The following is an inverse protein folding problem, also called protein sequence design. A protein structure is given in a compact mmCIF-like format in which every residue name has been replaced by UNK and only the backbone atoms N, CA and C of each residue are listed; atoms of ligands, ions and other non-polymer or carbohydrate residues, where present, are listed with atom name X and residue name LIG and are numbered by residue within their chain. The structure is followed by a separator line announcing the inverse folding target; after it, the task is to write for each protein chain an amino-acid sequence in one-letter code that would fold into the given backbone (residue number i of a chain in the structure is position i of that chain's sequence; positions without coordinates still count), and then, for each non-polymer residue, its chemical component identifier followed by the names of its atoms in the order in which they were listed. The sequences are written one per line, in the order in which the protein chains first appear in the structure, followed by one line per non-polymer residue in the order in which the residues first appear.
data_IF_146114615413
#
_entry.id   IF_146114615413
#
_cell.length_a   1.000
_cell.length_b   1.000
_cell.length_c   1.000
_cell.angle_alpha   90.00
_cell.angle_beta   90.00
_cell.angle_gamma   90.00
#
_symmetry.space_group_name_H-M   'P 1'
#
loop_
_entity.id
_entity.type
_entity.pdbx_description
1 polymer ?
#
# COMPACT_ATOMS: atom_id res chain seq x y z
N UNK A 1 6.39 10.34 -25.12
CA UNK A 1 7.72 9.58 -24.73
C UNK A 1 7.69 10.04 -23.72
N UNK A 2 7.00 9.64 -22.32
CA UNK A 2 7.16 11.00 -20.87
C UNK A 2 6.25 9.75 -20.30
N UNK A 3 5.48 8.65 -20.22
CA UNK A 3 5.17 7.71 -18.96
C UNK A 3 5.68 6.44 -19.25
N UNK A 4 6.51 6.25 -20.05
CA UNK A 4 7.24 5.36 -19.28
C UNK A 4 8.44 5.32 -17.66
N UNK A 5 9.15 6.68 -18.38
CA UNK A 5 10.29 6.41 -17.16
C UNK A 5 9.59 6.81 -15.61
N UNK A 6 7.88 7.16 -15.78
CA UNK A 6 7.27 7.52 -14.32
C UNK A 6 7.20 6.28 -13.97
N UNK A 7 6.62 5.11 -14.61
CA UNK A 7 6.29 3.91 -14.32
C UNK A 7 7.48 3.12 -13.65
N UNK A 8 8.84 3.26 -14.19
CA UNK A 8 9.74 2.41 -13.62
C UNK A 8 9.98 3.23 -12.87
N UNK A 9 9.80 4.24 -12.38
CA UNK A 9 10.55 5.07 -10.80
C UNK A 9 9.39 4.50 -9.87
N UNK A 10 7.88 4.96 -10.09
CA UNK A 10 7.20 4.22 -9.09
C UNK A 10 7.42 2.47 -8.90
N UNK A 11 7.66 1.40 -9.88
CA UNK A 11 8.02 0.41 -9.33
C UNK A 11 9.36 -0.26 -8.17
N UNK A 12 10.35 0.71 -8.88
CA UNK A 12 11.46 0.69 -7.90
C UNK A 12 11.05 1.60 -6.58
N UNK A 13 10.23 2.53 -6.40
CA UNK A 13 10.08 3.00 -5.05
C UNK A 13 9.19 1.95 -4.62
N UNK A 14 7.89 1.46 -4.55
CA UNK A 14 7.38 -0.11 -4.47
C UNK A 14 8.02 -0.90 -3.80
N UNK A 15 9.31 -1.23 -4.85
CA UNK A 15 10.33 -2.30 -4.12
C UNK A 15 10.68 -2.10 -3.21
N UNK A 16 11.62 -0.60 -3.20
CA UNK A 16 12.14 -0.44 -1.77
C UNK A 16 11.18 -0.20 -0.68
N UNK A 17 10.19 0.06 -1.02
CA UNK A 17 9.25 0.02 0.28
C UNK A 17 8.59 -1.89 0.80
N UNK A 18 8.97 -2.44 -0.10
CA UNK A 18 8.49 -3.80 0.38
C UNK A 18 9.94 -4.24 0.94
N UNK A 19 11.10 -4.05 0.48
CA UNK A 19 12.55 -4.12 1.57
C UNK A 19 11.86 -3.62 2.70
N UNK A 20 12.21 -2.10 2.97
CA UNK A 20 11.87 -1.65 3.87
C UNK A 20 10.47 -2.52 5.53
N UNK A 21 9.79 -2.73 4.96
CA UNK A 21 8.64 -3.61 5.33
C UNK A 21 9.37 -4.56 6.37
N UNK A 22 10.04 -5.27 4.80
CA UNK A 22 10.69 -6.61 5.71
C UNK A 22 11.68 -6.56 6.91
N UNK A 23 12.59 -5.36 6.74
CA UNK A 23 13.12 -5.02 7.70
C UNK A 23 12.69 -4.61 9.33
N UNK A 24 11.67 -3.65 9.23
CA UNK A 24 11.25 -3.31 9.97
C UNK A 24 10.12 -4.52 10.59
N UNK A 25 9.29 -5.00 10.13
CA UNK A 25 9.09 -6.75 10.65
C UNK A 25 10.19 -7.35 11.63
N UNK A 26 11.42 -7.29 11.20
CA UNK A 26 12.32 -8.03 11.93
C UNK A 26 12.48 -7.20 13.32
N UNK A 27 12.60 -6.23 13.00
CA UNK A 27 12.56 -4.84 14.81
C UNK A 27 11.37 -5.10 15.26
N UNK A 28 10.29 -5.16 15.24
CA UNK A 28 9.18 -5.28 15.14
C UNK A 28 9.12 -6.63 15.99
N UNK A 29 9.30 -7.64 15.43
CA UNK A 29 9.57 -9.15 16.07
C UNK A 29 10.31 -9.20 17.13
N UNK A 30 11.10 -8.73 16.83
CA UNK A 30 12.22 -8.77 18.47
C UNK A 30 11.86 -8.16 19.44
N UNK A 31 10.92 -6.86 19.35
CA UNK A 31 10.51 -6.04 20.47
C UNK A 31 8.86 -7.27 21.09
N UNK A 32 8.97 -8.08 20.39
CA UNK A 32 7.45 -8.72 21.22
C UNK A 32 6.21 -7.83 20.45
N UNK A 33 6.40 -7.09 19.37
CA UNK A 33 4.94 -5.67 18.86
C UNK A 33 4.25 -6.89 18.19
N UNK A 34 3.37 -7.50 18.42
CA UNK A 34 2.43 -8.51 17.68
C UNK A 34 1.52 -7.75 16.71
N UNK A 35 0.91 -6.80 16.92
CA UNK A 35 0.17 -5.70 16.43
C UNK A 35 0.61 -5.11 15.21
N UNK A 36 1.73 -4.89 15.58
CA UNK A 36 2.76 -3.87 14.78
C UNK A 36 3.27 -4.78 13.60
N UNK A 37 3.61 -5.98 13.98
CA UNK A 37 4.42 -7.09 13.26
C UNK A 37 2.94 -7.44 12.06
N UNK A 38 1.83 -7.46 12.88
CA UNK A 38 0.57 -7.82 12.03
C UNK A 38 0.45 -6.56 10.51
N UNK A 39 0.56 -5.86 11.24
CA UNK A 39 -0.26 -4.36 10.55
C UNK A 39 1.45 -3.95 9.31
N UNK A 40 2.53 -4.48 9.54
CA UNK A 40 3.77 -4.75 8.55
C UNK A 40 3.90 -5.53 7.55
N UNK A 41 3.11 -6.71 8.00
CA UNK A 41 2.95 -7.95 6.94
C UNK A 41 1.93 -7.58 6.25
N UNK A 42 0.57 -6.91 6.51
CA UNK A 42 -0.74 -6.86 5.82
C UNK A 42 0.10 -5.57 4.70
N UNK A 43 0.68 -4.27 5.43
CA UNK A 43 1.15 -3.95 3.94
C UNK A 43 2.28 -4.14 2.99
N UNK A 44 3.25 -5.25 3.92
CA UNK A 44 4.11 -5.79 2.99
C UNK A 44 3.01 -6.41 1.66
N UNK A 45 2.10 -7.30 2.09
CA UNK A 45 1.06 -7.87 0.73
C UNK A 45 0.80 -7.31 0.23
N UNK A 46 0.36 -5.89 0.33
CA UNK A 46 -0.47 -4.99 0.24
C UNK A 46 0.82 -3.96 -0.67
N UNK A 47 1.84 -4.06 -0.80
CA UNK A 47 2.99 -3.54 -1.67
C UNK A 47 3.33 -4.18 -2.59
N UNK A 48 3.03 -5.97 -2.64
CA UNK A 48 3.48 -6.72 -3.57
C UNK A 48 1.60 -7.04 -4.51
N UNK A 49 0.86 -6.74 -3.79
CA UNK A 49 -0.18 -6.70 -4.82
C UNK A 49 -0.37 -5.30 -6.03
N UNK A 50 0.16 -4.43 -5.29
CA UNK A 50 0.70 -2.74 -6.08
C UNK A 50 1.75 -3.07 -7.63
N UNK A 51 2.85 -3.83 -6.62
CA UNK A 51 3.71 -4.06 -7.60
C UNK A 51 3.57 -4.82 -8.73
N UNK A 52 2.68 -5.81 -8.59
CA UNK A 52 2.46 -7.21 -9.51
C UNK A 52 1.36 -6.49 -10.29
N UNK A 53 0.93 -4.76 -10.24
CA UNK A 53 -0.09 -4.35 -11.10
C UNK A 53 -1.82 -5.17 -10.53
N UNK A 54 -2.28 -5.80 -9.45
CA UNK A 54 -3.04 -5.98 -9.38
C UNK A 54 -4.31 -5.11 -8.27
N UNK A 55 -3.68 -4.21 -7.82
CA UNK A 55 -4.26 -3.13 -7.00
C UNK A 55 -4.08 -1.33 -7.31
N UNK A 56 -5.30 -0.88 -7.39
CA UNK A 56 -4.37 0.75 -7.66
C UNK A 56 -4.00 1.06 -6.94
N UNK A 57 -2.69 1.89 -7.20
CA UNK A 57 -1.89 2.86 -6.05
C UNK A 57 -2.81 3.73 -5.13
N UNK A 58 -3.99 3.37 -5.03
CA UNK A 58 -4.73 4.56 -3.90
C UNK A 58 -6.29 3.74 -3.79
N UNK A 59 -6.64 3.71 -2.37
CA UNK A 59 -7.52 3.36 -2.67
C UNK A 59 -8.40 4.67 -2.76
N UNK A 60 -9.12 4.40 -3.63
CA UNK A 60 -9.58 5.46 -4.15
C UNK A 60 -10.84 6.53 -3.64
N UNK A 61 -9.97 7.08 -3.32
CA UNK A 61 -10.89 8.53 -2.59
C UNK A 61 -12.62 8.76 -3.17
N UNK A 62 -13.52 7.42 -3.06
CA UNK A 62 -14.93 7.44 -3.20
C UNK A 62 -15.10 8.43 -2.61
N UNK A 63 -15.14 9.80 -2.98
CA UNK A 63 -15.72 10.62 -2.57
C UNK A 63 -17.00 10.32 -1.84
N UNK A 64 -17.26 10.23 -0.59
CA UNK A 64 -18.36 9.58 -0.05
C UNK A 64 -19.74 10.54 -0.33
N UNK A 65 -20.40 9.96 -0.83
CA UNK A 65 -22.17 9.81 -1.13
C UNK A 65 -22.14 11.59 -0.78
N UNK A 66 -22.72 12.49 -1.93
CA UNK A 66 -23.73 13.09 -2.26
C UNK A 66 -24.82 11.94 -1.13
N UNK A 67 -25.50 13.50 -0.66
CA UNK A 67 -27.07 12.78 -0.30
C UNK A 67 -28.22 12.43 -1.38
N UNK A 68 -28.20 10.96 -0.89
CA UNK A 68 -29.49 10.94 -2.01
C UNK A 68 -30.70 11.57 -1.57
N UNK A 69 -31.35 12.72 -2.01
CA UNK A 69 -32.42 12.89 -1.88
C UNK A 69 -33.44 12.00 -1.14
N UNK A 70 -33.71 12.46 0.10
CA UNK A 70 -34.67 11.79 0.27
C UNK A 70 -36.07 12.79 0.61
N UNK A 71 -36.81 12.27 -0.82
CA UNK A 71 -38.15 13.34 -1.24
C UNK A 71 -39.11 12.75 0.26
N UNK A 72 -39.75 13.34 1.17
CA UNK A 72 -40.53 13.38 2.28
C UNK A 72 -42.11 14.16 1.76
#
# INVERSE_FOLDING_TARGET
MGSERQSSGDAEAIAYIRQMLGELHQVASKEGADMLCYLIEMAYVEAGDVQSGRRPRSVAHRNGDKPSGVTV
#
